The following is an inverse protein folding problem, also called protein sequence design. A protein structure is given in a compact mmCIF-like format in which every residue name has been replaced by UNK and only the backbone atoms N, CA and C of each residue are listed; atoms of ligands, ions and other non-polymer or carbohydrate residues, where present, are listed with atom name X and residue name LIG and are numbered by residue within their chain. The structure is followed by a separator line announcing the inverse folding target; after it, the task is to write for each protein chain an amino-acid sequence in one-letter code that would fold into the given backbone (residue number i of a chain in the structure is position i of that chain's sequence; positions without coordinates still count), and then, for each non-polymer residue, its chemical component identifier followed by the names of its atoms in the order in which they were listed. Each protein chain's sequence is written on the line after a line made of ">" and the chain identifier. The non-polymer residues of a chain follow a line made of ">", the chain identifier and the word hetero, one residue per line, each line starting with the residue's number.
data_IF_675061078656
#
_entry.id   IF_675061078656
#
_cell.length_a   1.000
_cell.length_b   1.000
_cell.length_c   1.000
_cell.angle_alpha   90.00
_cell.angle_beta   90.00
_cell.angle_gamma   90.00
#
_symmetry.space_group_name_H-M   'P 1'
#
loop_
_entity.id
_entity.type
_entity.pdbx_description
1 polymer ?
#
# COMPACT_ATOMS: atom_id res chain seq x y z
N UNK A 1 -2.42 -1.47 15.17
CA UNK A 1 -1.68 -2.81 16.03
C UNK A 1 -0.39 -2.35 15.61
N UNK A 2 0.31 -3.40 16.64
CA UNK A 2 2.02 -3.05 16.96
C UNK A 2 2.30 -4.47 15.77
N UNK A 3 3.49 -4.10 15.58
CA UNK A 3 4.36 -5.69 15.10
C UNK A 3 4.09 -6.77 16.29
N UNK A 4 4.24 -6.50 17.46
CA UNK A 4 3.64 -7.84 18.11
C UNK A 4 2.92 -8.35 18.13
N UNK A 5 1.83 -7.40 18.29
CA UNK A 5 -0.04 -7.90 18.39
C UNK A 5 0.00 -8.56 16.93
N UNK A 6 0.47 -8.16 15.98
CA UNK A 6 0.15 -8.32 14.84
C UNK A 6 1.12 -9.55 14.17
N UNK A 7 2.04 -10.00 14.89
CA UNK A 7 2.63 -11.08 14.30
C UNK A 7 2.02 -12.35 14.18
N UNK A 8 1.40 -12.80 15.29
CA UNK A 8 0.51 -14.06 14.80
C UNK A 8 -0.50 -14.04 13.71
N UNK A 9 -1.43 -12.89 13.64
CA UNK A 9 -2.07 -12.48 12.12
C UNK A 9 -1.30 -12.91 11.03
N UNK A 10 -0.04 -11.79 10.63
CA UNK A 10 0.79 -12.54 9.84
C UNK A 10 1.65 -13.67 9.40
N UNK A 11 1.22 -14.09 10.38
CA UNK A 11 1.95 -15.83 10.14
C UNK A 11 1.15 -16.72 10.08
N UNK A 12 -0.53 -16.56 10.61
CA UNK A 12 -1.37 -18.14 10.43
C UNK A 12 -2.67 -17.44 9.39
N UNK A 13 -2.27 -16.16 8.73
CA UNK A 13 -3.52 -15.69 7.48
C UNK A 13 -2.94 -15.69 6.58
N UNK A 14 -3.26 -15.69 5.06
CA UNK A 14 -2.08 -15.84 3.69
C UNK A 14 -2.51 -14.37 3.64
N UNK A 15 -1.50 -13.98 2.96
CA UNK A 15 -0.44 -12.96 2.62
C UNK A 15 -1.33 -12.50 0.97
N UNK A 16 -2.15 -11.74 0.45
CA UNK A 16 -2.60 -11.19 -0.64
C UNK A 16 -1.75 -10.31 -1.04
N UNK A 17 -0.92 -9.94 -2.10
CA UNK A 17 0.21 -9.30 -2.26
C UNK A 17 0.35 -8.43 -3.39
N UNK A 18 0.96 -7.45 -3.60
CA UNK A 18 1.16 -6.01 -4.80
C UNK A 18 2.07 -6.97 -5.67
N UNK A 19 2.08 -7.01 -6.87
CA UNK A 19 3.14 -7.71 -7.70
C UNK A 19 4.29 -7.29 -7.95
N UNK A 20 5.32 -8.17 -7.68
CA UNK A 20 6.47 -7.96 -7.41
C UNK A 20 7.33 -7.42 -8.27
N UNK A 21 8.19 -6.58 -8.06
CA UNK A 21 8.50 -5.09 -8.49
C UNK A 21 8.22 -3.83 -8.73
N UNK A 22 6.90 -3.94 -8.04
CA UNK A 22 6.51 -2.89 -7.43
C UNK A 22 6.81 -1.95 -6.60
N UNK A 23 7.31 -0.57 -5.94
CA UNK A 23 8.24 0.11 -5.01
C UNK A 23 7.82 0.03 -3.70
N UNK A 24 6.13 -0.43 -3.59
CA UNK A 24 4.90 -0.77 -2.64
C UNK A 24 5.38 -2.10 -2.05
N UNK A 25 5.40 -3.17 -2.79
CA UNK A 25 5.75 -4.40 -2.93
C UNK A 25 7.46 -4.16 -1.90
N UNK A 26 8.18 -3.67 -2.45
CA UNK A 26 9.08 -3.55 -1.72
C UNK A 26 9.67 -3.24 -0.34
N UNK A 27 9.12 -2.13 -0.22
CA UNK A 27 8.54 -1.79 1.01
C UNK A 27 8.03 -2.58 2.00
N UNK A 28 7.15 -2.87 1.59
CA UNK A 28 5.93 -3.93 2.17
C UNK A 28 7.38 -5.49 2.66
N UNK A 29 7.74 -5.73 1.74
CA UNK A 29 8.93 -7.20 2.34
C UNK A 29 9.76 -6.69 2.99
N UNK A 30 10.61 -5.16 2.73
CA UNK A 30 11.47 -4.90 3.28
C UNK A 30 10.33 -4.65 4.82
N UNK A 31 9.67 -4.45 5.07
CA UNK A 31 8.77 -4.54 6.31
C UNK A 31 8.66 -5.81 7.52
N UNK A 32 8.20 -6.65 6.46
CA UNK A 32 8.62 -7.86 6.78
C UNK A 32 9.55 -8.40 7.54
N UNK A 33 11.10 -8.20 6.37
CA UNK A 33 12.33 -8.60 7.25
C UNK A 33 12.41 -7.65 8.10
N UNK A 34 12.34 -6.78 8.49
CA UNK A 34 12.87 -5.62 9.64
C UNK A 34 12.13 -6.61 10.81
N UNK A 35 10.84 -7.37 11.00
CA UNK A 35 10.05 -8.26 11.64
C UNK A 35 10.59 -9.53 11.98
N UNK A 36 11.59 -9.90 11.20
CA UNK A 36 12.62 -11.37 11.16
C UNK A 36 11.27 -12.30 10.72
N UNK A 37 10.26 -11.66 9.42
CA UNK A 37 9.37 -12.45 9.01
C UNK A 37 9.84 -12.55 7.26
N UNK A 38 9.36 -13.67 6.97
CA UNK A 38 9.60 -14.51 5.64
C UNK A 38 8.16 -14.54 5.52
N UNK A 39 7.49 -13.74 4.71
CA UNK A 39 5.99 -14.36 4.09
C UNK A 39 6.48 -14.28 2.43
N UNK A 40 5.27 -15.42 2.26
CA UNK A 40 5.61 -15.48 0.92
C UNK A 40 3.82 -15.81 0.79
N UNK A 41 4.20 -15.04 -0.28
CA UNK A 41 2.03 -14.12 -0.59
C UNK A 41 1.50 -15.78 -1.34
N UNK A 42 -0.23 -15.68 -1.13
CA UNK A 42 -0.66 -16.80 -1.80
C UNK A 42 -1.16 -16.18 -2.98
N UNK A 43 -1.11 -14.73 -3.38
CA UNK A 43 -1.63 -14.59 -4.72
C UNK A 43 -0.99 -13.02 -4.52
N UNK A 44 -1.05 -12.61 -6.07
CA UNK A 44 -0.08 -11.10 -6.36
C UNK A 44 -1.35 -10.59 -7.30
N UNK A 45 -1.56 -9.18 -7.03
CA UNK A 45 -1.77 -8.78 -7.69
C UNK A 45 -1.49 -7.03 -7.79
N UNK A 46 -1.67 -6.57 -9.19
CA UNK A 46 -1.12 -5.12 -9.63
C UNK A 46 -2.64 -4.18 -9.77
N UNK A 47 -3.66 -4.93 -8.76
CA UNK A 47 -4.48 -3.99 -8.43
C UNK A 47 -4.84 -3.41 -7.23
N UNK A 48 -4.78 -2.03 -6.55
CA UNK A 48 -5.32 -2.32 -5.21
C UNK A 48 -7.02 -2.65 -4.75
N UNK A 49 -8.04 -2.29 -5.94
CA UNK A 49 -9.04 -2.31 -5.60
C UNK A 49 -9.68 -4.30 -5.84
N UNK A 50 -8.44 -4.91 -7.01
CA UNK A 50 -8.59 -6.41 -6.85
C UNK A 50 -8.33 -6.94 -5.86
N UNK A 51 -7.12 -6.09 -4.98
CA UNK A 51 -6.50 -6.93 -3.75
C UNK A 51 -7.76 -6.75 -2.93
N UNK A 52 -8.44 -5.54 -2.27
CA UNK A 52 -9.57 -5.41 -1.75
C UNK A 52 -10.46 -6.51 -1.95
N UNK A 53 -11.19 -6.61 -2.82
CA UNK A 53 -11.78 -7.84 -3.08
C UNK A 53 -11.57 -8.96 -2.86
N UNK A 54 -10.43 -9.53 -3.12
CA UNK A 54 -9.90 -10.95 -2.69
C UNK A 54 -9.95 -11.19 -1.31
N UNK A 55 -9.60 -9.96 -0.43
CA UNK A 55 -9.92 -9.97 1.14
C UNK A 55 -11.29 -9.97 1.51
N UNK A 56 -11.86 -8.98 1.07
CA UNK A 56 -13.98 -9.12 1.22
C UNK A 56 -13.88 -10.60 1.59
N UNK A 57 -13.51 -10.78 0.16
CA UNK A 57 -14.07 -12.77 -0.27
C UNK A 57 -13.52 -13.60 1.11
N UNK A 58 -12.56 -13.37 2.00
CA UNK A 58 -12.19 -14.22 3.05
C UNK A 58 -10.79 -14.61 2.82
N UNK A 59 -10.35 -14.36 1.90
CA UNK A 59 -8.63 -15.15 1.21
C UNK A 59 -7.70 -15.10 2.05
N UNK A 60 -7.75 -13.80 2.49
CA UNK A 60 -6.38 -13.57 3.48
C UNK A 60 -6.59 -12.22 3.40
N UNK A 61 -5.37 -11.80 3.86
CA UNK A 61 -5.13 -10.03 4.37
C UNK A 61 -4.16 -9.45 3.33
N UNK A 62 -4.34 -8.00 3.63
CA UNK A 62 -2.88 -7.86 2.93
C UNK A 62 -2.50 -6.04 3.75
N UNK A 63 -1.64 -5.61 2.97
CA UNK A 63 -1.35 -4.27 3.51
C UNK A 63 -1.60 -2.99 2.28
N UNK A 64 -2.23 -2.12 2.64
CA UNK A 64 -2.12 -1.26 1.37
C UNK A 64 -2.29 0.06 1.86
N UNK A 65 -1.94 1.29 1.30
CA UNK A 65 -1.98 2.45 1.75
C UNK A 65 -3.08 3.03 1.67
N UNK A 66 -2.99 3.83 3.02
CA UNK A 66 -3.98 4.21 3.60
C UNK A 66 -4.74 5.17 3.01
N UNK A 67 -4.64 5.64 1.82
CA UNK A 67 -5.63 6.60 0.85
C UNK A 67 -6.30 5.50 0.41
N UNK A 68 -6.51 4.01 0.24
CA UNK A 68 -7.44 2.89 -0.68
C UNK A 68 -8.14 2.22 0.56
N UNK A 69 -7.93 2.64 1.68
CA UNK A 69 -9.52 2.61 3.28
C UNK A 69 -9.83 3.64 3.94
N UNK A 70 -9.52 4.60 3.48
CA UNK A 70 -9.54 6.05 4.10
C UNK A 70 -10.95 6.55 4.32
N UNK A 71 -11.62 6.49 3.33
CA UNK A 71 -13.49 6.79 3.24
C UNK A 71 -14.20 5.27 3.51
N UNK A 72 -15.35 5.88 4.07
CA UNK A 72 -16.51 4.60 4.48
C UNK A 72 -16.55 3.58 3.93
N UNK A 73 -17.11 4.02 2.29
CA UNK A 73 -16.89 3.13 1.34
C UNK A 73 -16.21 2.36 1.28
N UNK A 74 -14.84 3.06 0.80
CA UNK A 74 -13.32 1.87 0.67
C UNK A 74 -13.28 1.01 1.69
N UNK A 75 -13.38 0.79 2.88
CA UNK A 75 -13.80 0.34 4.05
C UNK A 75 -14.57 -0.82 4.18
N UNK A 76 -15.59 -1.14 3.15
CA UNK A 76 -16.70 -1.58 3.27
C UNK A 76 -16.46 -3.24 3.35
N UNK A 77 -17.04 -4.19 4.55
CA UNK A 77 -17.13 -5.42 4.65
C UNK A 77 -15.28 -5.68 4.92
N UNK A 78 -14.36 -4.65 5.29
CA UNK A 78 -13.00 -4.85 5.55
C UNK A 78 -12.66 -4.43 6.91
N UNK A 79 -11.91 -5.40 7.88
CA UNK A 79 -11.52 -4.48 9.48
C UNK A 79 -9.91 -4.27 8.70
N UNK A 80 -9.71 -2.87 9.60
CA UNK A 80 -8.54 -1.90 9.35
C UNK A 80 -8.12 -1.93 10.43
N UNK A 81 -6.73 -1.94 10.54
CA UNK A 81 -5.56 -1.78 11.08
C UNK A 81 -4.35 -1.17 10.93
N UNK A 82 -3.78 0.36 11.83
CA UNK A 82 -2.91 0.94 11.63
C UNK A 82 -1.63 -0.08 11.58
N UNK A 83 -0.39 -0.08 11.24
CA UNK A 83 0.70 -0.57 11.77
C UNK A 83 1.07 -0.12 12.80
N UNK A 84 2.12 -0.82 13.40
CA UNK A 84 3.14 -0.11 14.03
C UNK A 84 4.55 -1.34 13.96
N UNK A 85 5.86 -0.66 13.40
CA UNK A 85 6.36 0.70 13.15
C UNK A 85 4.96 1.18 12.18
N UNK A 86 5.11 2.69 11.85
CA UNK A 86 4.74 3.08 10.77
C UNK A 86 4.97 2.57 9.34
N UNK A 87 4.78 2.17 8.45
CA UNK A 87 5.55 2.02 6.81
C UNK A 87 4.82 4.01 6.05
N UNK A 88 5.90 4.03 5.88
CA UNK A 88 6.32 5.44 4.96
C UNK A 88 6.36 5.43 3.21
N UNK A 89 5.99 5.44 2.11
CA UNK A 89 6.15 5.53 0.85
C UNK A 89 6.19 7.32 0.70
N UNK A 90 7.29 6.69 -0.53
CA UNK A 90 7.54 8.35 -1.04
C UNK A 90 6.87 8.44 -2.60
N UNK A 91 6.47 9.80 -2.89
CA UNK A 91 5.57 9.69 -4.00
C UNK A 91 6.48 10.76 -4.65
N UNK A 92 6.34 10.58 -6.14
CA UNK A 92 7.72 11.78 -6.99
C UNK A 92 6.99 11.68 -8.37
N UNK A 93 6.93 12.84 -9.05
CA UNK A 93 6.51 13.81 -9.76
C UNK A 93 7.31 13.41 -11.07
N UNK A 94 7.43 12.27 -11.98
CA UNK A 94 8.46 12.03 -12.94
C UNK A 94 8.30 12.98 -14.48
N UNK A 95 8.81 13.44 -14.99
CA UNK A 95 8.30 13.82 -16.41
C UNK A 95 10.08 13.78 -17.13
N UNK A 96 10.11 14.06 -18.43
CA UNK A 96 11.11 14.15 -19.68
C UNK A 96 11.87 15.17 -19.02
N UNK A 97 13.31 14.78 -19.17
CA UNK A 97 14.40 15.92 -18.95
C UNK A 97 14.07 16.88 -19.56
N UNK A 98 13.44 17.34 -21.23
CA UNK A 98 12.94 18.05 -22.33
C UNK A 98 11.62 18.35 -22.25
N UNK A 99 10.81 18.31 -21.48
CA UNK A 99 9.25 18.42 -21.02
C UNK A 99 9.46 20.14 -20.97
N UNK A 100 8.99 20.52 -21.79
CA UNK A 100 8.32 22.49 -21.89
C UNK A 100 7.36 21.93 -20.71
N UNK A 101 7.54 22.65 -19.25
CA UNK A 101 6.38 23.41 -18.39
C UNK A 101 5.52 24.08 -19.29
N UNK A 102 4.67 24.03 -19.28
CA UNK A 102 3.09 24.96 -19.99
C UNK A 102 2.31 25.23 -18.59
N UNK A 103 1.70 26.44 -18.79
CA UNK A 103 1.16 27.12 -17.27
C UNK A 103 -0.23 26.35 -16.58
N UNK A 104 -0.23 25.18 -17.45
CA UNK A 104 -1.05 23.67 -17.04
C UNK A 104 -0.31 22.79 -16.22
N UNK A 105 0.46 22.43 -16.54
CA UNK A 105 1.51 21.67 -16.12
C UNK A 105 2.12 22.32 -14.85
N UNK A 106 2.73 23.66 -14.22
CA UNK A 106 3.10 24.59 -13.40
C UNK A 106 2.09 24.49 -12.39
N UNK A 107 0.96 24.69 -12.51
CA UNK A 107 -0.26 25.12 -11.68
C UNK A 107 -0.49 23.45 -11.42
N UNK A 108 -0.51 22.18 -12.26
CA UNK A 108 -0.82 21.21 -11.56
C UNK A 108 0.38 20.74 -10.53
N UNK A 109 1.31 21.06 -10.60
CA UNK A 109 2.87 21.30 -9.92
C UNK A 109 2.64 21.28 -8.57
N UNK A 110 2.14 22.87 -8.93
CA UNK A 110 1.73 23.44 -7.79
C UNK A 110 0.60 23.29 -6.77
N UNK A 111 -0.43 22.35 -7.43
CA UNK A 111 -1.18 22.02 -6.69
C UNK A 111 -1.26 20.76 -5.77
N UNK A 112 -0.31 19.37 -6.66
CA UNK A 112 0.38 18.75 -6.13
C UNK A 112 1.31 18.61 -4.86
N UNK A 113 2.09 19.88 -5.18
CA UNK A 113 3.20 19.80 -3.87
C UNK A 113 2.29 20.55 -1.83
N UNK A 114 0.90 21.18 -2.40
CA UNK A 114 -0.01 21.07 -1.12
C UNK A 114 -0.96 19.87 -0.98
N UNK A 115 -0.94 18.46 -1.58
CA UNK A 115 -1.94 17.05 -1.45
C UNK A 115 -1.10 16.99 -0.34
N UNK A 116 -1.86 16.56 1.04
CA UNK A 116 -1.81 15.96 1.96
C UNK A 116 -1.81 14.64 2.15
N UNK A 117 -1.35 13.35 1.86
CA UNK A 117 -1.48 12.05 1.50
C UNK A 117 -1.12 11.25 3.08
#
# INVERSE_FOLDING_TARGET
>A
LSLHDALPILQAQPLIAFEAGSGTRDLIDRWFRSAGLAVTPVMQLGSIEAIKRMVRAGLGYSIVPRMAVERVEDRDGLRVHSLAPRLYRQLAVVMRQDKIVTKGIAEMLRLLHTVRL
#
